data_IF_507745144949
#
_entry.id   IF_507745144949
#
_cell.length_a   1.000
_cell.length_b   1.000
_cell.length_c   1.000
_cell.angle_alpha   90.00
_cell.angle_beta   90.00
_cell.angle_gamma   90.00
#
_symmetry.space_group_name_H-M   'P 1'
#
loop_
_entity.id
_entity.type
_entity.pdbx_description
1 polymer ?
#
# COMPACT_ATOMS: atom_id res chain seq x y z
N UNK A 1 -2.16 -16.38 4.43
CA UNK A 1 -2.37 -16.88 3.54
C UNK A 1 -2.79 -16.25 2.56
N UNK A 2 -3.23 -14.87 2.40
CA UNK A 2 -3.29 -14.27 0.96
C UNK A 2 -1.95 -13.94 -0.05
N UNK A 3 -0.78 -14.00 0.65
CA UNK A 3 0.29 -14.18 0.15
C UNK A 3 0.48 -15.56 -1.08
N UNK A 4 0.48 -16.59 -0.28
CA UNK A 4 0.43 -17.94 -1.14
C UNK A 4 -0.89 -17.90 -1.71
N UNK A 5 -2.16 -17.87 -1.42
CA UNK A 5 -3.66 -17.69 -2.37
C UNK A 5 -2.95 -16.73 -3.78
N UNK A 6 -2.36 -15.68 -3.32
CA UNK A 6 -1.83 -15.05 -4.51
C UNK A 6 -0.61 -15.35 -5.30
N UNK A 7 -0.02 -16.35 -5.35
CA UNK A 7 1.36 -17.36 -5.76
C UNK A 7 2.36 -16.69 -5.37
N UNK A 8 2.45 -15.81 -4.28
CA UNK A 8 4.00 -14.96 -4.19
C UNK A 8 4.37 -15.94 -2.41
N UNK A 9 5.79 -15.81 -3.22
CA UNK A 9 6.82 -16.75 -2.41
C UNK A 9 6.41 -16.04 -1.00
N UNK A 10 5.99 -16.53 0.05
CA UNK A 10 6.12 -15.66 1.79
C UNK A 10 7.55 -15.39 1.86
N UNK A 11 7.82 -14.08 2.31
CA UNK A 11 9.38 -13.17 2.24
C UNK A 11 8.85 -12.66 3.94
N UNK A 12 9.88 -12.40 4.15
CA UNK A 12 9.62 -11.26 5.22
C UNK A 12 9.27 -9.62 4.85
N UNK A 13 10.21 -8.90 4.03
CA UNK A 13 9.53 -8.05 3.59
C UNK A 13 8.16 -8.03 2.77
N UNK A 14 7.99 -8.65 2.31
CA UNK A 14 6.04 -9.18 2.15
C UNK A 14 5.23 -8.84 3.28
N UNK A 15 5.56 -9.96 4.11
CA UNK A 15 4.84 -9.65 5.41
C UNK A 15 4.83 -8.78 6.13
N UNK A 16 5.86 -7.96 6.41
CA UNK A 16 5.94 -6.60 6.59
C UNK A 16 5.36 -5.88 6.47
N UNK A 17 5.28 -5.48 4.89
CA UNK A 17 4.48 -4.73 4.06
C UNK A 17 2.95 -4.91 4.43
N UNK A 18 2.70 -6.26 4.02
CA UNK A 18 1.48 -6.43 4.41
C UNK A 18 0.73 -6.19 5.73
N UNK A 19 1.27 -6.34 6.58
CA UNK A 19 0.76 -6.18 7.93
C UNK A 19 0.72 -4.23 8.25
N UNK A 20 1.89 -3.74 7.73
CA UNK A 20 1.79 -2.39 7.51
C UNK A 20 0.39 -1.11 6.67
N UNK A 21 -0.24 -2.53 5.57
CA UNK A 21 -1.41 -2.05 4.84
C UNK A 21 -2.71 -2.23 5.82
N UNK A 22 -2.95 -3.20 6.54
CA UNK A 22 -3.57 -3.59 7.01
C UNK A 22 -3.82 -2.76 8.26
N UNK A 23 -3.27 -1.96 8.51
CA UNK A 23 -3.53 -0.93 9.95
C UNK A 23 -4.52 -0.02 9.37
N UNK A 24 -5.43 0.30 9.94
CA UNK A 24 -6.80 1.33 9.62
C UNK A 24 -6.39 2.40 9.22
N UNK A 25 -5.00 3.11 9.96
CA UNK A 25 -4.38 4.56 8.96
C UNK A 25 -3.40 4.21 8.16
N UNK A 26 -3.48 3.42 7.36
CA UNK A 26 -2.66 3.07 6.41
C UNK A 26 -3.36 2.54 5.14
N UNK A 27 -4.61 2.53 5.19
CA UNK A 27 -6.00 2.31 4.05
C UNK A 27 -5.20 2.94 2.91
N UNK A 28 -4.99 4.03 2.33
CA UNK A 28 -4.72 4.40 1.58
C UNK A 28 -3.08 5.09 2.17
N UNK A 29 -1.95 4.38 1.27
CA UNK A 29 -0.82 5.24 1.54
C UNK A 29 0.46 5.00 0.62
N UNK A 30 1.67 5.76 0.19
CA UNK A 30 2.09 5.81 -0.61
C UNK A 30 3.49 4.99 -0.20
N UNK A 31 4.55 4.94 -0.95
CA UNK A 31 5.83 3.94 -0.90
C UNK A 31 6.44 5.11 -0.16
N UNK A 32 6.29 6.31 -0.31
CA UNK A 32 7.29 6.52 0.86
C UNK A 32 6.67 6.84 2.07
N UNK A 33 5.33 7.10 2.70
CA UNK A 33 4.81 6.74 3.63
C UNK A 33 4.93 5.87 4.13
N UNK A 34 4.73 4.56 3.68
CA UNK A 34 5.08 3.26 3.93
C UNK A 34 5.91 2.70 4.33
N UNK A 35 7.25 3.18 3.57
CA UNK A 35 9.14 3.25 3.70
C UNK A 35 9.17 3.95 5.53
N UNK A 36 8.76 5.28 5.46
CA UNK A 36 8.40 5.60 6.49
C UNK A 36 8.07 5.04 8.24
N UNK A 37 7.11 4.66 7.83
CA UNK A 37 6.57 3.75 8.56
C UNK A 37 6.87 2.88 9.18
N UNK A 38 7.97 1.87 8.23
CA UNK A 38 9.12 0.71 7.94
C UNK A 38 10.34 1.13 8.79
N UNK A 39 10.82 2.27 8.60
CA UNK A 39 11.84 2.47 9.85
C UNK A 39 11.43 2.94 10.93
N UNK A 40 10.04 3.78 11.38
CA UNK A 40 9.73 3.83 12.61
C UNK A 40 9.46 2.65 12.95
N UNK A 41 8.73 1.48 13.08
CA UNK A 41 9.02 0.15 13.19
C UNK A 41 9.85 -0.75 13.52
N UNK A 42 11.28 0.15 13.05
CA UNK A 42 12.28 -0.76 13.17
C UNK A 42 13.06 -1.41 12.18
N UNK A 43 12.08 -1.84 11.08
CA UNK A 43 12.72 -3.00 9.89
C UNK A 43 13.54 -1.85 8.87
N UNK A 44 14.64 -3.21 8.46
CA UNK A 44 15.68 -2.92 7.64
C UNK A 44 15.15 -2.81 6.14
N UNK A 45 13.96 -1.85 5.61
CA UNK A 45 13.01 -2.54 4.55
C UNK A 45 13.55 -1.39 3.48
N UNK A 46 14.04 -1.22 2.54
CA UNK A 46 15.26 0.19 1.70
C UNK A 46 13.67 0.33 1.23
N UNK A 47 13.46 1.22 0.74
CA UNK A 47 12.75 2.14 -0.35
C UNK A 47 12.45 1.33 -1.35
N UNK A 48 13.24 1.17 -2.65
CA UNK A 48 13.18 -0.21 -3.72
C UNK A 48 12.99 -1.29 -3.33
N UNK A 49 13.01 -2.13 -2.34
CA UNK A 49 12.21 -3.26 -1.45
C UNK A 49 10.60 -3.03 -1.87
N UNK A 50 10.24 -1.62 -0.97
CA UNK A 50 9.04 -1.03 -0.81
C UNK A 50 8.22 -1.41 -2.09
N UNK A 51 8.87 -0.26 -2.94
CA UNK A 51 8.12 -0.55 -4.29
C UNK A 51 8.30 -1.39 -5.30
N UNK A 52 9.11 -2.65 -5.27
CA UNK A 52 9.51 -3.79 -5.64
C UNK A 52 8.16 -4.53 -5.43
N UNK A 53 7.95 -4.60 -4.14
CA UNK A 53 6.62 -5.61 -3.57
C UNK A 53 5.87 -5.18 -3.42
N UNK A 54 5.10 -3.71 -3.61
CA UNK A 54 3.92 -2.94 -4.17
C UNK A 54 3.61 -3.05 -5.65
N UNK A 55 4.36 -3.38 -6.57
CA UNK A 55 4.06 -3.46 -7.69
C UNK A 55 4.06 -5.32 -8.12
N UNK A 56 4.62 -6.21 -7.02
CA UNK A 56 4.24 -7.67 -7.04
C UNK A 56 2.89 -7.79 -6.38
N UNK A 57 2.36 -7.36 -5.54
CA UNK A 57 1.35 -6.60 -4.87
C UNK A 57 0.33 -6.48 -5.69
N UNK A 58 0.57 -5.09 -6.53
CA UNK A 58 -0.59 -4.32 -7.65
C UNK A 58 -0.74 -6.04 -8.64
N UNK A 59 0.13 -6.27 -9.27
CA UNK A 59 0.29 -7.43 -10.38
C UNK A 59 -0.48 -8.67 -9.73
N UNK A 60 -0.62 -9.05 -8.63
CA UNK A 60 -0.95 -9.98 -7.51
C UNK A 60 -2.45 -9.63 -7.45
N UNK A 61 -3.18 -8.76 -7.38
CA UNK A 61 -4.31 -8.09 -7.37
C UNK A 61 -4.65 -8.02 -5.53
N UNK A 62 -3.55 -7.91 -4.47
CA UNK A 62 -3.59 -7.97 -3.37
C UNK A 62 -3.75 -6.87 -2.75
N UNK A 63 -3.32 -5.70 -3.90
CA UNK A 63 -3.39 -3.98 -3.62
C UNK A 63 -4.19 -3.36 -4.99
N UNK A 64 -5.04 -2.27 -4.51
CA UNK A 64 -4.80 -1.55 -5.94
C UNK A 64 -4.30 0.15 -5.44
N UNK A 65 -3.71 -0.12 -6.80
CA UNK A 65 -2.74 1.73 -7.10
C UNK A 65 -3.68 2.47 -7.29
N UNK A 66 -3.57 3.84 -6.86
CA UNK A 66 -4.51 4.80 -7.89
C UNK A 66 -3.30 5.92 -7.82
N UNK A 67 -3.42 6.35 -9.27
CA UNK A 67 -2.31 7.55 -9.70
C UNK A 67 -3.09 9.27 -9.32
N UNK A 68 -3.26 9.60 -8.33
CA UNK A 68 -3.12 11.00 -8.24
C UNK A 68 -2.58 11.83 -8.41
N UNK A 69 -3.13 13.43 -9.07
CA UNK A 69 -2.47 14.18 -9.61
C UNK A 69 -1.28 15.09 -8.84
N UNK A 70 -0.78 15.19 -9.19
CA UNK A 70 0.79 15.61 -8.78
C UNK A 70 1.74 14.38 -8.75
N UNK A 71 1.32 13.38 -9.43
CA UNK A 71 2.45 12.28 -10.14
C UNK A 71 2.60 11.11 -8.64
N UNK A 72 1.62 11.12 -7.35
CA UNK A 72 1.55 10.16 -6.25
C UNK A 72 0.69 9.44 -6.50
N UNK A 73 1.53 8.22 -6.19
CA UNK A 73 0.76 6.94 -6.69
C UNK A 73 0.51 6.35 -4.80
N UNK A 74 -0.82 6.51 -4.45
CA UNK A 74 -1.31 5.49 -3.36
C UNK A 74 -1.50 4.25 -3.23
N UNK A 75 -1.37 3.18 -2.22
CA UNK A 75 -1.81 2.00 -2.61
C UNK A 75 -3.16 1.83 -1.57
N UNK A 76 -3.80 0.66 -1.68
CA UNK A 76 -4.95 0.58 -0.99
C UNK A 76 -5.20 -1.29 -1.27
N UNK A 77 -5.47 -1.86 0.54
CA UNK A 77 -5.81 -3.08 -0.17
C UNK A 77 -6.74 -3.47 -0.66
N UNK A 78 -7.13 -4.19 -1.70
CA UNK A 78 -8.23 -5.08 -2.71
C UNK A 78 -9.46 -5.13 -2.28
N UNK A 79 -10.49 -3.96 -2.00
CA UNK A 79 -11.61 -4.76 -1.62
C UNK A 79 -13.01 -4.96 -2.60
N UNK A 80 -13.21 -5.39 -2.39
CA UNK A 80 -14.77 -5.79 -3.40
C UNK A 80 -15.63 -5.06 -3.36
N UNK A 81 -15.42 -3.97 -2.81
CA UNK A 81 -16.95 -2.55 -2.52
C UNK A 81 -16.26 -1.69 -3.57
N UNK A 82 -16.83 -1.19 -4.55
CA UNK A 82 -16.53 0.27 -5.28
C UNK A 82 -17.01 0.98 -4.66
N UNK A 83 -15.77 2.16 -4.43
CA UNK A 83 -15.82 3.30 -3.58
C UNK A 83 -15.51 4.63 -4.77
N UNK A 84 -15.36 5.49 -4.68
CA UNK A 84 -14.75 6.78 -5.25
C UNK A 84 -14.04 7.42 -4.17
N UNK A 85 -13.25 8.29 -3.93
CA UNK A 85 -12.01 8.99 -3.85
C UNK A 85 -11.89 10.88 -3.66
N UNK A 86 -12.05 10.95 -2.63
CA UNK A 86 -11.70 12.65 -2.20
C UNK A 86 -10.51 12.97 -1.95
N UNK A 87 -9.70 13.52 -2.63
CA UNK A 87 -8.17 13.61 -2.46
C UNK A 87 -7.95 15.14 -2.08
N UNK A 88 -7.47 15.64 -0.63
CA UNK A 88 -6.95 17.03 -0.42
C UNK A 88 -5.64 17.32 -0.85
N UNK A 89 -5.57 18.10 -2.05
CA UNK A 89 -4.61 18.82 -2.44
C UNK A 89 -3.50 19.14 -1.64
N UNK A 90 -3.78 19.60 0.24
CA UNK A 90 -3.02 20.33 1.24
C UNK A 90 -2.19 20.11 1.90
N UNK A 91 -3.02 18.54 2.12
CA UNK A 91 -2.61 17.30 3.45
C UNK A 91 -2.27 16.43 2.96
N UNK A 92 -2.63 15.78 1.48
CA UNK A 92 -2.66 14.65 1.19
C UNK A 92 -4.29 13.87 1.36
N UNK A 93 -4.59 13.85 2.12
CA UNK A 93 -5.82 12.79 3.19
C UNK A 93 -7.02 12.54 1.90
N UNK A 94 -7.16 10.73 1.82
CA UNK A 94 -8.30 10.30 1.43
C UNK A 94 -9.38 10.19 1.75
N UNK A 95 -10.46 10.44 1.81
CA UNK A 95 -11.54 10.75 1.76
C UNK A 95 -12.30 9.48 0.87
N UNK A 96 -13.05 8.51 1.11
CA UNK A 96 -13.99 7.66 0.78
C UNK A 96 -15.41 8.10 0.65
N UNK A 97 -15.69 8.03 -0.52
CA UNK A 97 -17.73 8.08 -0.23
C UNK A 97 -18.31 7.46 -1.52
N UNK A 98 -19.34 7.08 -1.89
CA UNK A 98 -20.25 6.51 -2.61
C UNK A 98 -21.45 6.89 -3.54
#
# INVERSE_FOLDING_TARGET
QALKDAGLKVTLPRLKILEVLQQPDCQHISAEDLYKKLIDLGEEIGLATVYRVLNQFDDAGIVTRHHFEGGKSVFELSTQHHHDHLVCLDCGEVIEFS
#
